data_IF_368059339567
#
_entry.id   IF_368059339567
#
_cell.length_a   1.000
_cell.length_b   1.000
_cell.length_c   1.000
_cell.angle_alpha   90.00
_cell.angle_beta   90.00
_cell.angle_gamma   90.00
#
_symmetry.space_group_name_H-M   'P 1'
#
loop_
_entity.id
_entity.type
_entity.pdbx_description
1 polymer ?
#
# COMPACT_ATOMS: atom_id res chain seq x y z
N UNK A 1 -10.90 6.66 5.39
CA UNK A 1 -10.04 8.52 5.82
C UNK A 1 -9.36 8.51 7.33
N UNK A 2 -10.46 8.25 8.41
CA UNK A 2 -9.66 8.63 9.67
C UNK A 2 -8.09 7.61 9.82
N UNK A 3 -8.41 6.23 9.63
CA UNK A 3 -7.25 5.49 9.39
C UNK A 3 -5.92 5.69 9.01
N UNK A 4 -6.31 6.13 7.51
CA UNK A 4 -4.81 6.62 7.22
C UNK A 4 -4.25 8.20 7.63
N UNK A 5 -5.24 9.21 8.00
CA UNK A 5 -4.82 10.25 9.06
C UNK A 5 -3.61 9.86 10.20
N UNK A 6 -4.14 8.96 10.77
CA UNK A 6 -3.97 8.62 12.42
C UNK A 6 -2.51 7.97 11.83
N UNK A 7 -2.83 7.13 11.17
CA UNK A 7 -1.32 6.31 10.66
C UNK A 7 0.22 7.25 9.90
N UNK A 8 -0.35 8.24 9.41
CA UNK A 8 0.37 9.14 9.28
C UNK A 8 1.04 10.06 9.74
N UNK A 9 0.47 10.54 11.29
CA UNK A 9 0.55 11.29 12.03
C UNK A 9 1.63 10.68 13.17
N UNK A 10 1.15 9.33 13.75
CA UNK A 10 1.25 8.46 14.54
C UNK A 10 3.00 8.26 14.13
N UNK A 11 3.01 7.95 13.10
CA UNK A 11 4.62 7.43 12.60
C UNK A 11 5.25 9.01 12.33
N UNK A 12 4.65 10.16 12.25
CA UNK A 12 5.29 11.50 11.56
C UNK A 12 5.91 11.78 13.67
N UNK A 13 5.16 11.71 14.85
CA UNK A 13 5.24 11.65 15.97
C UNK A 13 6.50 10.40 16.60
N UNK A 14 6.70 9.36 15.59
CA UNK A 14 7.73 8.58 16.05
C UNK A 14 9.07 9.16 15.61
N UNK A 15 8.94 9.65 14.48
CA UNK A 15 10.46 10.14 13.82
C UNK A 15 10.69 11.44 14.75
N UNK A 16 9.90 11.99 15.33
CA UNK A 16 10.30 12.97 16.42
C UNK A 16 11.04 12.62 17.55
N UNK A 17 10.25 10.87 18.07
CA UNK A 17 10.39 10.41 19.27
C UNK A 17 11.35 9.98 19.63
N UNK A 18 11.34 9.08 18.76
CA UNK A 18 12.83 7.81 18.39
C UNK A 18 14.29 8.84 18.71
N UNK A 19 14.93 7.42 19.72
CA UNK A 19 16.89 8.00 20.14
C UNK A 19 17.26 7.68 18.65
N UNK A 20 17.97 8.26 17.98
CA UNK A 20 18.85 7.97 16.75
C UNK A 20 20.54 7.29 17.16
N UNK A 21 21.02 5.95 16.60
CA UNK A 21 22.15 5.83 17.23
C UNK A 21 23.34 6.60 16.75
N UNK A 22 22.90 7.31 16.04
CA UNK A 22 24.25 8.36 15.43
C UNK A 22 23.20 9.32 15.08
N UNK A 23 23.89 11.05 14.74
CA UNK A 23 23.77 12.10 14.32
C UNK A 23 22.73 12.15 13.05
N UNK A 24 24.29 11.87 12.08
CA UNK A 24 23.91 11.72 10.47
C UNK A 24 22.06 10.66 10.48
N UNK A 25 22.17 9.84 10.70
CA UNK A 25 21.04 9.16 10.99
C UNK A 25 19.52 10.52 11.39
N UNK A 26 19.72 11.07 12.51
CA UNK A 26 18.67 12.25 13.05
C UNK A 26 18.58 12.83 11.60
N UNK A 27 19.74 13.49 10.99
CA UNK A 27 19.52 14.44 10.31
C UNK A 27 18.34 14.40 9.11
N UNK A 28 19.33 13.27 8.39
CA UNK A 28 18.58 12.26 7.57
C UNK A 28 17.28 12.33 7.60
N UNK A 29 17.10 11.33 8.45
CA UNK A 29 15.83 11.01 8.79
C UNK A 29 14.67 12.40 9.13
N UNK A 30 14.83 13.06 9.77
CA UNK A 30 14.20 14.15 10.10
C UNK A 30 13.97 15.20 8.66
N UNK A 31 15.00 15.55 8.36
CA UNK A 31 14.59 16.31 7.19
C UNK A 31 13.77 15.65 5.89
N UNK A 32 13.78 14.54 5.65
CA UNK A 32 12.87 13.73 4.86
C UNK A 32 11.98 13.67 5.29
N UNK A 33 11.92 13.30 6.44
CA UNK A 33 10.39 12.18 7.01
C UNK A 33 9.95 11.47 6.32
N UNK A 34 10.64 10.44 5.77
CA UNK A 34 10.31 9.45 5.03
C UNK A 34 9.33 8.57 5.65
N UNK A 35 8.25 8.21 5.07
CA UNK A 35 7.40 6.83 5.26
C UNK A 35 7.39 5.65 4.60
N UNK A 36 6.71 4.92 5.03
CA UNK A 36 6.34 3.64 3.94
C UNK A 36 5.44 2.61 4.43
N UNK A 37 4.17 3.65 4.22
CA UNK A 37 2.98 2.92 4.83
C UNK A 37 2.30 2.32 3.43
N UNK A 38 1.80 1.00 3.99
CA UNK A 38 1.48 0.11 2.71
C UNK A 38 0.06 -0.86 3.55
N UNK A 39 -0.54 -1.47 3.06
CA UNK A 39 -1.63 -2.49 3.26
C UNK A 39 -1.60 -4.12 2.63
N UNK A 40 -1.64 -4.42 3.90
CA UNK A 40 -2.04 -6.21 3.51
C UNK A 40 -3.37 -6.37 3.42
N UNK A 41 -3.57 -7.80 3.41
CA UNK A 41 -5.04 -8.60 2.90
C UNK A 41 -5.86 -8.56 1.70
N UNK A 42 -4.52 -7.85 0.74
CA UNK A 42 -5.72 -7.75 -0.40
C UNK A 42 -6.41 -8.99 -0.86
N UNK A 43 -6.13 -9.88 -1.05
CA UNK A 43 -6.57 -11.54 -1.33
C UNK A 43 -7.93 -11.59 -0.51
N UNK A 44 -7.70 -11.11 1.00
CA UNK A 44 -8.92 -11.61 1.53
C UNK A 44 -9.86 -10.13 1.43
N UNK A 45 -9.62 -9.08 1.09
CA UNK A 45 -10.33 -8.04 0.50
C UNK A 45 -10.92 -8.01 -0.66
N UNK A 46 -10.69 -8.74 -1.63
CA UNK A 46 -11.33 -9.60 -2.65
C UNK A 46 -12.19 -10.53 -2.84
N UNK A 47 -11.74 -11.12 -1.74
CA UNK A 47 -12.64 -12.37 -1.26
C UNK A 47 -14.12 -11.47 -0.59
N UNK A 48 -14.01 -10.85 0.41
CA UNK A 48 -15.14 -10.13 0.92
C UNK A 48 -16.24 -9.90 -0.48
N UNK A 49 -15.60 -8.68 -1.24
CA UNK A 49 -16.49 -8.67 -2.25
C UNK A 49 -16.42 -9.71 -3.30
N UNK A 50 -16.45 -10.73 -3.49
CA UNK A 50 -16.73 -12.04 -4.52
C UNK A 50 -16.20 -12.10 -5.59
N UNK A 51 -14.94 -11.23 -5.71
CA UNK A 51 -14.14 -11.20 -6.61
C UNK A 51 -12.87 -11.78 -6.68
N UNK A 52 -12.89 -12.36 -7.63
CA UNK A 52 -11.34 -13.23 -7.77
C UNK A 52 -9.94 -12.27 -8.32
N UNK A 53 -8.64 -12.74 -8.53
CA UNK A 53 -7.44 -11.84 -9.13
C UNK A 53 -7.57 -11.63 -10.66
N UNK A 54 -8.06 -12.64 -11.08
CA UNK A 54 -8.32 -13.18 -12.46
C UNK A 54 -9.84 -12.01 -12.73
N UNK A 55 -10.62 -11.85 -12.20
CA UNK A 55 -11.74 -11.05 -12.63
C UNK A 55 -11.30 -9.62 -13.17
N UNK A 56 -11.73 -8.90 -14.07
CA UNK A 56 -11.42 -7.42 -14.90
C UNK A 56 -12.14 -6.77 -13.43
N UNK A 57 -13.49 -7.14 -13.03
CA UNK A 57 -13.58 -6.45 -11.35
C UNK A 57 -12.65 -6.10 -10.40
N UNK A 58 -11.52 -7.60 -10.33
CA UNK A 58 -10.72 -6.84 -9.35
C UNK A 58 -9.66 -5.90 -9.90
N UNK A 59 -9.41 -5.53 -10.86
CA UNK A 59 -8.57 -4.06 -11.30
C UNK A 59 -9.34 -3.03 -11.10
N UNK A 60 -10.56 -2.79 -11.22
CA UNK A 60 -11.39 -2.02 -11.00
C UNK A 60 -11.45 -1.57 -9.40
N UNK A 61 -11.43 -2.77 -8.62
CA UNK A 61 -11.59 -2.93 -7.30
C UNK A 61 -10.29 -2.65 -6.04
N UNK A 62 -9.18 -2.68 -7.06
CA UNK A 62 -7.60 -2.86 -6.63
C UNK A 62 -7.45 -1.29 -6.97
N UNK A 63 -7.89 -0.29 -8.26
CA UNK A 63 -7.85 0.71 -8.48
C UNK A 63 -8.66 1.44 -7.69
N UNK A 64 -10.03 1.46 -7.25
CA UNK A 64 -10.32 2.27 -6.27
C UNK A 64 -9.65 2.10 -4.57
N UNK A 65 -9.23 1.56 -4.16
CA UNK A 65 -8.95 1.01 -3.23
C UNK A 65 -7.24 1.70 -2.95
N UNK A 66 -6.29 1.43 -4.44
CA UNK A 66 -5.00 2.08 -4.46
C UNK A 66 -4.96 3.73 -4.45
N UNK A 67 -6.22 4.42 -5.19
CA UNK A 67 -6.08 6.04 -5.45
C UNK A 67 -6.88 6.42 -3.79
N UNK A 68 -7.77 5.57 -3.28
CA UNK A 68 -8.43 6.07 -2.33
C UNK A 68 -7.17 6.33 -0.72
N UNK A 69 -6.04 5.42 -1.28
CA UNK A 69 -5.43 5.12 0.09
C UNK A 69 -4.11 6.05 -0.39
N UNK A 70 -3.82 6.68 -1.87
CA UNK A 70 -2.48 7.43 -2.13
C UNK A 70 -3.08 8.55 -1.64
N UNK A 71 -4.39 9.32 -2.06
CA UNK A 71 -5.35 10.56 -1.66
C UNK A 71 -5.29 11.00 -0.51
N UNK A 72 -5.34 9.94 0.25
CA UNK A 72 -5.39 9.78 2.09
C UNK A 72 -4.14 10.16 2.56
N UNK A 73 -3.59 9.51 1.88
CA UNK A 73 -1.87 9.85 3.07
C UNK A 73 -1.21 10.89 2.30
N UNK A 74 -1.61 11.32 0.98
CA UNK A 74 -1.56 13.09 0.65
C UNK A 74 -1.90 13.64 1.55
N UNK A 75 -3.24 13.93 1.28
CA UNK A 75 -4.02 14.52 1.79
C UNK A 75 -3.87 14.45 3.53
N UNK A 76 -3.53 13.41 4.40
CA UNK A 76 -2.89 13.65 5.55
C UNK A 76 -1.31 14.00 5.69
N UNK A 77 -0.44 14.01 5.04
CA UNK A 77 0.94 15.19 4.76
C UNK A 77 0.80 16.54 4.41
N UNK A 78 -0.07 16.32 3.62
CA UNK A 78 -0.52 17.93 3.65
C UNK A 78 -0.78 18.66 4.67
N UNK A 79 -1.87 18.36 5.22
CA UNK A 79 -2.80 18.48 6.40
C UNK A 79 -1.40 19.17 7.57
N UNK A 80 -0.85 18.25 7.94
CA UNK A 80 0.42 17.75 8.36
C UNK A 80 1.42 19.30 8.16
N UNK A 81 2.18 19.25 6.94
CA UNK A 81 2.79 20.40 6.60
C UNK A 81 2.39 21.98 6.93
N UNK A 82 0.84 21.68 6.48
CA UNK A 82 -0.36 23.20 6.96
C UNK A 82 0.23 23.02 8.75
N UNK A 83 0.33 22.20 9.49
CA UNK A 83 -0.08 22.38 11.14
C UNK A 83 1.75 22.73 11.84
N UNK A 84 2.67 22.22 11.04
CA UNK A 84 4.21 21.45 11.78
C UNK A 84 4.87 22.24 10.64
N UNK A 85 4.93 22.77 9.16
CA UNK A 85 5.65 22.84 8.23
C UNK A 85 5.95 21.90 7.47
N UNK A 86 6.11 21.72 5.98
CA UNK A 86 6.46 21.14 5.09
C UNK A 86 7.99 20.12 5.57
N UNK A 87 8.67 19.22 4.99
CA UNK A 87 10.34 18.35 5.41
C UNK A 87 10.58 19.24 4.47
N UNK A 88 12.44 19.51 4.72
CA UNK A 88 13.82 20.29 4.48
C UNK A 88 13.41 19.65 3.09
N UNK A 89 13.32 18.62 2.74
CA UNK A 89 13.31 17.88 1.26
C UNK A 89 12.60 18.02 0.87
N UNK A 90 10.84 18.79 0.88
CA UNK A 90 10.26 18.74 -0.05
C UNK A 90 10.79 19.28 -1.58
N UNK A 91 11.08 20.98 -1.18
CA UNK A 91 12.07 21.22 -2.85
C UNK A 91 12.51 20.13 -3.73
N UNK A 92 13.11 19.07 -3.12
CA UNK A 92 13.77 17.91 -3.94
C UNK A 92 12.79 16.54 -4.33
N UNK A 93 11.83 16.79 -4.18
CA UNK A 93 10.80 15.85 -4.62
C UNK A 93 9.84 16.85 -5.65
N UNK A 94 8.91 15.31 -6.48
CA UNK A 94 8.16 15.42 -7.52
C UNK A 94 7.35 16.02 -7.28
N UNK A 95 7.00 16.26 -6.22
CA UNK A 95 5.74 16.85 -5.32
C UNK A 95 5.67 18.40 -5.14
N UNK A 96 7.32 19.03 -4.97
CA UNK A 96 6.88 20.16 -5.40
C UNK A 96 7.22 20.70 -6.87
N UNK A 97 7.39 19.85 -7.98
CA UNK A 97 7.01 20.19 -9.13
C UNK A 97 5.15 19.80 -9.25
N UNK A 98 4.86 19.78 -8.89
CA UNK A 98 3.28 19.20 -8.41
C UNK A 98 2.81 17.70 -9.53
N UNK A 99 3.88 16.74 -9.67
CA UNK A 99 3.50 15.15 -9.93
C UNK A 99 3.60 14.71 -8.91
N UNK A 100 2.16 14.01 -9.11
CA UNK A 100 1.66 13.30 -8.09
C UNK A 100 1.84 11.52 -8.83
N UNK A 101 1.84 10.55 -7.72
CA UNK A 101 1.42 9.68 -8.40
C UNK A 101 0.59 9.03 -9.59
N UNK A 102 -0.62 9.34 -9.29
CA UNK A 102 -1.19 9.51 -10.76
C UNK A 102 -0.81 9.98 -11.67
N UNK A 103 0.10 10.64 -12.09
CA UNK A 103 0.86 11.57 -13.42
C UNK A 103 1.99 10.41 -13.62
N UNK A 104 2.81 9.16 -12.91
CA UNK A 104 3.29 8.79 -13.51
C UNK A 104 3.36 7.12 -13.49
N UNK A 105 2.18 6.80 -13.23
CA UNK A 105 1.35 4.94 -13.45
C UNK A 105 2.01 4.86 -14.99
N UNK A 106 2.08 3.64 -15.05
CA UNK A 106 2.14 3.21 -16.03
C UNK A 106 0.69 2.92 -17.44
N UNK A 107 0.94 3.94 -18.58
CA UNK A 107 -0.45 4.97 -19.23
C UNK A 107 -0.17 3.04 -19.75
N UNK A 108 -0.21 2.02 -19.84
CA UNK A 108 -0.43 0.59 -21.08
C UNK A 108 -1.51 0.32 -20.04
N UNK A 109 -1.75 0.63 -18.27
CA UNK A 109 -2.87 0.16 -17.81
C UNK A 109 -4.47 0.55 -18.16
N UNK A 110 -4.50 1.99 -18.84
CA UNK A 110 -5.58 2.50 -19.35
C UNK A 110 -5.88 1.61 -20.86
N UNK A 111 -5.59 0.82 -21.09
CA UNK A 111 -5.78 -0.34 -22.17
C UNK A 111 -6.75 -1.50 -21.68
N UNK A 112 -6.66 -1.71 -20.85
CA UNK A 112 -6.89 -2.67 -19.77
C UNK A 112 -7.84 -2.74 -18.45
N UNK A 113 -8.02 -1.51 -18.18
CA UNK A 113 -8.68 -0.55 -17.37
C UNK A 113 -9.11 0.57 -17.24
N UNK A 114 -9.82 0.98 -18.04
CA UNK A 114 -10.71 2.59 -18.07
C UNK A 114 -11.18 2.91 -16.58
N UNK A 115 -10.52 3.76 -15.93
CA UNK A 115 -11.01 3.95 -14.47
C UNK A 115 -11.14 5.75 -14.71
N UNK A 116 -12.29 6.26 -14.02
CA UNK A 116 -12.37 7.56 -13.76
C UNK A 116 -11.96 7.41 -12.16
N UNK A 117 -11.02 8.70 -12.03
CA UNK A 117 -10.47 9.11 -10.44
C UNK A 117 -11.53 9.67 -9.85
N UNK A 118 -11.71 9.41 -8.80
CA UNK A 118 -13.15 9.12 -7.76
C UNK A 118 -13.06 10.78 -6.71
N UNK A 119 -11.40 10.71 -7.01
CA UNK A 119 -11.19 12.09 -6.17
C UNK A 119 -10.83 13.59 -6.42
N UNK A 120 -10.81 14.84 -5.76
CA UNK A 120 -10.28 15.92 -5.83
C UNK A 120 -8.76 16.09 -6.42
N UNK A 121 -7.92 15.42 -7.60
CA UNK A 121 -6.75 15.78 -7.10
C UNK A 121 -6.13 17.08 -7.39
N UNK A 122 -7.04 17.67 -8.33
CA UNK A 122 -6.41 18.98 -8.79
C UNK A 122 -6.49 19.87 -7.41
N UNK A 123 -6.98 19.81 -6.42
CA UNK A 123 -7.13 20.72 -5.52
C UNK A 123 -6.31 19.92 -4.13
N UNK A 124 -5.93 18.88 -4.57
CA UNK A 124 -4.86 18.72 -3.53
C UNK A 124 -3.52 18.59 -4.26
N UNK A 125 -3.66 18.93 -5.30
CA UNK A 125 -2.38 19.09 -6.04
C UNK A 125 -2.18 20.77 -5.99
N UNK A 126 -3.01 21.58 -5.59
CA UNK A 126 -3.03 22.69 -5.47
C UNK A 126 -2.40 23.23 -4.26
N UNK A 127 -3.25 22.11 -3.19
CA UNK A 127 -3.01 22.73 -1.94
C UNK A 127 -1.39 21.76 -1.61
N UNK A 128 -0.92 21.06 -2.11
CA UNK A 128 0.95 20.45 -2.14
C UNK A 128 1.26 21.69 -2.54
N UNK A 129 1.06 22.56 -3.80
CA UNK A 129 1.96 23.43 -3.86
C UNK A 129 1.99 24.81 -3.27
N UNK A 130 1.11 25.04 -2.39
CA UNK A 130 0.78 25.91 -1.43
C UNK A 130 1.26 25.96 -0.09
N UNK A 131 1.75 24.63 0.28
CA UNK A 131 1.76 24.09 1.57
C UNK A 131 2.85 23.22 1.88
N UNK A 132 2.98 22.73 0.74
CA UNK A 132 3.93 21.31 1.04
C UNK A 132 3.63 20.08 1.33
N UNK A 133 4.80 19.46 1.49
CA UNK A 133 4.13 17.95 2.09
C UNK A 133 5.10 17.93 3.42
N UNK A 134 4.52 16.78 4.55
CA UNK A 134 5.68 16.78 5.60
C UNK A 134 6.25 15.84 5.42
N UNK A 135 5.67 14.53 4.59
CA UNK A 135 6.92 13.64 4.22
C UNK A 135 7.28 13.22 3.06
N UNK A 136 8.78 13.36 2.97
CA UNK A 136 8.93 13.10 1.25
C UNK A 136 8.56 11.99 0.83
N UNK A 137 8.18 10.64 1.29
CA UNK A 137 7.71 9.85 0.98
C UNK A 137 6.79 8.95 1.78
N UNK A 138 5.68 8.32 1.55
CA UNK A 138 4.83 7.54 2.04
C UNK A 138 3.97 6.69 2.05
N UNK A 139 4.27 6.03 0.60
CA UNK A 139 4.25 4.44 0.90
C UNK A 139 5.11 3.65 0.19
N UNK A 140 4.65 2.48 0.86
CA UNK A 140 5.45 1.58 0.03
C UNK A 140 4.05 -0.17 0.38
N UNK A 141 4.80 -0.34 -0.65
CA UNK A 141 3.86 -1.58 -0.65
C UNK A 141 5.09 -2.84 -0.50
N UNK A 142 4.87 -3.43 1.04
CA UNK A 142 5.49 -4.63 1.46
C UNK A 142 5.73 -6.16 1.17
N UNK A 143 6.82 -6.79 1.23
CA UNK A 143 5.95 -8.47 2.07
C UNK A 143 5.93 -7.98 3.88
N UNK A 144 4.83 -8.74 4.17
CA UNK A 144 3.88 -8.53 5.44
C UNK A 144 4.59 -9.74 5.94
N UNK A 145 5.39 -10.73 6.34
CA UNK A 145 5.49 -12.14 6.67
C UNK A 145 4.52 -12.39 7.98
N UNK A 146 5.28 -11.78 9.00
CA UNK A 146 5.37 -11.34 10.28
C UNK A 146 4.17 -10.80 10.86
N UNK A 147 3.75 -9.11 10.32
CA UNK A 147 2.61 -8.72 11.09
C UNK A 147 0.99 -9.24 9.93
N UNK A 148 1.41 -9.90 9.11
CA UNK A 148 0.12 -10.66 8.29
C UNK A 148 -0.22 -12.18 8.86
N UNK A 149 0.67 -12.43 10.07
CA UNK A 149 0.22 -13.54 10.87
C UNK A 149 -0.24 -13.32 11.63
N UNK A 150 0.16 -11.72 12.75
CA UNK A 150 -0.30 -11.42 14.18
C UNK A 150 -1.72 -11.01 14.10
N UNK A 151 -1.77 -10.03 12.68
CA UNK A 151 -3.18 -9.91 12.23
C UNK A 151 -4.66 -10.71 11.49
N UNK A 152 -4.11 -11.89 11.75
CA UNK A 152 -4.63 -13.18 10.65
C UNK A 152 -5.19 -12.56 8.78
N UNK A 153 -4.20 -11.71 8.37
CA UNK A 153 -4.62 -11.42 7.24
C UNK A 153 -3.43 -12.36 6.16
N UNK A 154 -3.75 -12.32 4.39
CA UNK A 154 -2.96 -12.42 3.89
C UNK A 154 -1.92 -11.58 3.32
N UNK A 155 -0.82 -12.29 3.30
CA UNK A 155 0.09 -11.65 2.74
C UNK A 155 0.37 -10.52 1.73
N UNK A 156 0.30 -9.50 2.24
CA UNK A 156 0.79 -7.61 1.27
C UNK A 156 -0.92 -8.01 0.09
N UNK A 157 -0.48 -7.79 -1.20
CA UNK A 157 -0.87 -8.06 -2.15
C UNK A 157 -1.06 -9.64 -2.61
N UNK A 158 -0.58 -9.78 -2.12
CA UNK A 158 -0.19 -11.70 -3.18
C UNK A 158 -1.53 -12.33 -2.71
N UNK A 159 -1.76 -13.14 -3.94
CA UNK A 159 -2.49 -14.52 -3.82
C UNK A 159 -2.25 -15.15 -2.31
N UNK A 160 -3.35 -16.07 -1.82
CA UNK A 160 -2.48 -17.21 -0.55
C UNK A 160 -1.97 -18.14 -1.24
N UNK A 161 -0.67 -18.98 -1.19
CA UNK A 161 -0.68 -20.17 -1.65
C UNK A 161 -1.44 -21.28 -1.82
N UNK A 162 -2.64 -21.32 -0.46
CA UNK A 162 -3.47 -22.47 -0.55
C UNK A 162 -4.57 -22.14 0.41
N UNK A 163 -5.29 -22.62 0.69
CA UNK A 163 -6.21 -22.63 2.15
C UNK A 163 -5.64 -22.38 3.65
N UNK A 164 -4.59 -23.69 3.16
CA UNK A 164 -4.13 -23.77 4.76
C UNK A 164 -2.36 -23.58 4.34
N UNK A 165 -1.86 -22.89 5.12
CA UNK A 165 -0.14 -22.63 4.93
C UNK A 165 0.62 -22.93 6.37
N UNK A 166 1.55 -23.41 6.04
CA UNK A 166 2.37 -23.92 6.95
C UNK A 166 3.43 -23.00 7.03
N UNK A 167 3.93 -22.45 7.83
CA UNK A 167 5.31 -21.30 7.96
C UNK A 167 6.44 -22.40 8.73
N UNK A 168 7.30 -22.25 8.55
CA UNK A 168 8.36 -23.04 9.48
C UNK A 168 9.27 -21.84 10.33
N UNK A 169 9.50 -22.15 11.71
CA UNK A 169 9.45 -20.67 12.28
C UNK A 169 10.85 -21.50 13.43
N UNK A 170 11.47 -20.99 13.91
CA UNK A 170 12.33 -20.85 14.94
C UNK A 170 11.65 -21.85 16.12
N UNK A 171 10.42 -21.69 16.73
CA UNK A 171 9.85 -21.92 17.46
C UNK A 171 8.49 -23.05 16.95
N UNK A 172 8.83 -23.67 15.96
CA UNK A 172 7.85 -24.37 15.56
C UNK A 172 7.46 -23.90 14.20
N UNK A 173 6.42 -24.67 13.73
CA UNK A 173 5.60 -24.64 12.59
C UNK A 173 4.12 -24.26 12.61
N UNK A 174 3.82 -22.39 12.43
CA UNK A 174 2.75 -21.50 12.50
C UNK A 174 1.74 -21.93 10.88
N UNK A 175 0.54 -23.17 11.87
CA UNK A 175 -0.38 -23.17 10.57
C UNK A 175 -1.47 -21.59 10.35
N UNK A 176 -1.65 -21.53 9.16
CA UNK A 176 -2.40 -20.20 8.95
C UNK A 176 -3.24 -20.79 7.95
N UNK A 177 -4.77 -20.34 8.31
CA UNK A 177 -6.07 -20.47 7.25
C UNK A 177 -6.05 -19.13 6.53
N UNK A 178 -6.65 -19.36 5.51
CA UNK A 178 -7.11 -18.11 5.07
C UNK A 178 -8.13 -17.31 5.76
N UNK A 179 -8.05 -16.05 5.82
CA UNK A 179 -8.49 -15.39 6.61
C UNK A 179 -11.14 -15.52 6.20
N UNK A 180 -11.12 -15.95 7.01
CA UNK A 180 -12.79 -16.29 7.26
C UNK A 180 -12.90 -17.18 6.60
N UNK A 181 -12.22 -18.37 6.41
CA UNK A 181 -12.32 -19.87 5.68
C UNK A 181 -14.02 -20.37 5.67
N UNK A 182 -14.42 -20.21 6.78
CA UNK A 182 -16.17 -20.78 6.89
C UNK A 182 -16.84 -20.26 6.13
N UNK A 183 -16.80 -18.75 6.09
CA UNK A 183 -17.72 -18.18 5.22
C UNK A 183 -17.03 -17.61 4.05
N UNK A 184 -15.82 -17.65 3.23
CA UNK A 184 -15.14 -17.13 2.64
C UNK A 184 -14.88 -18.09 1.50
N UNK A 185 -15.07 -19.12 1.61
CA UNK A 185 -14.36 -20.62 1.13
C UNK A 185 -14.36 -20.47 -0.38
N UNK A 186 -15.99 -20.35 -1.15
CA UNK A 186 -16.32 -20.05 -1.94
C UNK A 186 -15.86 -19.19 -2.66
N UNK A 187 -15.35 -18.03 -2.10
CA UNK A 187 -15.09 -16.54 -2.83
C UNK A 187 -13.31 -17.00 -3.05
N UNK A 188 -12.71 -18.09 -2.81
CA UNK A 188 -10.93 -18.27 -3.07
C UNK A 188 -10.91 -20.16 -3.64
N UNK A 189 -10.27 -19.52 -4.69
CA UNK A 189 -10.18 -20.52 -5.95
C UNK A 189 -8.93 -21.02 -5.60
N UNK A 190 -8.39 -22.60 -5.49
CA UNK A 190 -7.15 -23.31 -5.84
C UNK A 190 -6.95 -22.59 -6.83
N UNK A 191 -5.38 -22.75 -7.23
CA UNK A 191 -5.03 -21.98 -8.58
C UNK A 191 -4.79 -23.33 -9.23
N UNK A 192 -4.40 -24.59 -8.99
CA UNK A 192 -4.37 -25.73 -9.62
C UNK A 192 -5.70 -26.30 -10.03
N UNK A 193 -6.42 -25.58 -9.44
CA UNK A 193 -8.18 -26.04 -10.66
C UNK A 193 -8.38 -24.70 -11.37
N UNK A 194 -7.46 -23.69 -11.98
CA UNK A 194 -7.51 -22.39 -12.78
C UNK A 194 -7.49 -22.96 -13.94
N UNK A 195 -7.74 -22.65 -15.21
CA UNK A 195 -7.30 -22.94 -16.69
C UNK A 195 -6.07 -22.51 -16.53
N UNK A 196 -5.18 -23.39 -17.51
CA UNK A 196 -3.35 -22.87 -17.56
C UNK A 196 -3.58 -21.07 -18.14
N UNK A 197 -4.49 -20.37 -18.86
CA UNK A 197 -4.77 -19.24 -19.41
C UNK A 197 -4.44 -18.63 -18.12
N UNK A 198 -5.39 -18.50 -17.13
CA UNK A 198 -5.00 -17.53 -15.67
C UNK A 198 -3.83 -17.83 -14.72
N UNK A 199 -3.10 -18.38 -15.42
CA UNK A 199 -1.25 -17.81 -14.48
C UNK A 199 -0.39 -17.50 -14.90
N UNK A 200 -1.20 -16.57 -15.33
CA UNK A 200 -0.48 -14.95 -15.89
C UNK A 200 0.22 -14.16 -14.87
N UNK A 201 -0.71 -14.65 -13.67
CA UNK A 201 -0.24 -13.86 -12.39
C UNK A 201 1.43 -14.34 -11.75
N UNK A 202 1.20 -15.64 -11.68
CA UNK A 202 2.56 -16.14 -11.22
C UNK A 202 3.70 -15.93 -11.96
N UNK A 203 3.56 -15.45 -12.74
CA UNK A 203 5.04 -15.36 -14.51
C UNK A 203 5.56 -13.69 -14.37
N UNK A 204 5.12 -13.29 -12.98
CA UNK A 204 5.94 -12.12 -12.85
C UNK A 204 7.07 -12.28 -12.72
N UNK A 205 8.51 -12.09 -13.39
CA UNK A 205 9.78 -12.55 -13.42
C UNK A 205 10.11 -12.05 -11.83
N UNK A 206 10.69 -12.82 -10.85
CA UNK A 206 10.91 -12.45 -9.90
C UNK A 206 12.73 -11.30 -9.69
N UNK A 207 12.25 -10.17 -9.50
CA UNK A 207 13.68 -9.04 -9.41
C UNK A 207 15.25 -9.76 -9.20
N UNK A 208 14.85 -11.38 -9.12
CA UNK A 208 16.31 -12.17 -8.45
C UNK A 208 16.32 -13.37 -9.64
N UNK A 209 15.29 -13.43 -10.39
CA UNK A 209 15.97 -14.17 -12.11
C UNK A 209 17.15 -13.74 -13.08
#
# INVERSE_FOLDING_TARGET
>A
MYKRQLAVRGLDEIIEYQKYPVKAAEISTKARRSLGIGYIGLAHYLAKNGVKYSDKKALTKVHELTEAFQFYLLKASNKLAIERGKCDYFDRTKYSDGILPIDTYKKDLDEVCSITLKYDWDYLRKSIRDHGLRHSTLSAQMPSESSSIVSNATNGIEPPRGFLSVKKSKKGPLKQIVPQYTTLKNNYTLLWDMPSNDCLLYTSPSPRD
#
